data_IF_436340128570
#
_entry.id   IF_436340128570
#
_cell.length_a   1.000
_cell.length_b   1.000
_cell.length_c   1.000
_cell.angle_alpha   90.00
_cell.angle_beta   90.00
_cell.angle_gamma   90.00
#
_symmetry.space_group_name_H-M   'P 1'
#
loop_
_entity.id
_entity.type
_entity.pdbx_description
1 polymer ?
#
# COMPACT_ATOMS: atom_id res chain seq x y z
N UNK A 1 7.67 -2.08 -4.28
CA UNK A 1 6.48 -1.54 -2.88
C UNK A 1 6.40 -2.54 -2.37
N UNK A 2 6.37 -2.97 -0.95
CA UNK A 2 6.24 -4.21 -0.26
C UNK A 2 5.72 -3.14 1.32
N UNK A 3 4.53 -3.96 1.22
CA UNK A 3 3.49 -3.50 2.34
C UNK A 3 3.36 -4.95 3.50
N UNK A 4 3.60 -5.10 4.75
CA UNK A 4 3.79 -6.18 5.40
C UNK A 4 3.04 -6.06 6.65
N UNK A 5 1.90 -7.42 7.02
CA UNK A 5 1.55 -8.09 8.19
C UNK A 5 2.19 -8.65 8.84
N UNK A 6 2.99 -7.84 10.62
CA UNK A 6 3.88 -9.16 10.68
C UNK A 6 2.98 -9.78 12.08
N UNK A 7 1.45 -9.48 12.29
CA UNK A 7 1.14 -10.31 13.28
C UNK A 7 0.03 -10.63 13.06
N UNK A 8 -0.26 -10.86 11.78
CA UNK A 8 -1.59 -12.08 11.31
C UNK A 8 -2.51 -11.34 11.69
N UNK A 9 -3.18 -10.03 12.12
CA UNK A 9 -3.86 -9.89 13.05
C UNK A 9 -5.31 -9.01 12.36
N UNK A 10 -4.88 -8.88 10.95
CA UNK A 10 -5.46 -7.99 10.35
C UNK A 10 -5.84 -6.65 10.04
N UNK A 11 -4.59 -6.68 10.80
CA UNK A 11 -4.56 -4.93 11.30
C UNK A 11 -2.66 -4.72 10.66
N UNK A 12 -2.76 -4.70 9.32
CA UNK A 12 -1.75 -4.45 8.44
C UNK A 12 -1.29 -3.28 7.87
N UNK A 13 -0.22 -3.03 7.36
CA UNK A 13 0.27 -1.97 6.94
C UNK A 13 0.22 -1.93 5.52
N UNK A 14 -0.65 -0.73 4.59
CA UNK A 14 -1.43 -0.91 3.24
C UNK A 14 -0.41 0.40 2.59
N UNK A 15 -0.33 0.12 1.30
CA UNK A 15 0.40 1.19 1.09
C UNK A 15 -0.73 1.95 -0.27
N UNK A 16 -1.29 3.44 0.08
CA UNK A 16 -1.88 4.03 -1.43
C UNK A 16 -0.60 4.35 -2.23
N UNK A 17 -1.06 4.64 -3.68
CA UNK A 17 0.16 5.06 -4.36
C UNK A 17 -1.10 5.32 -5.40
N UNK A 18 0.02 6.44 -6.03
CA UNK A 18 -0.69 6.96 -7.32
C UNK A 18 0.49 6.76 -8.48
N UNK A 19 0.01 6.37 -9.71
CA UNK A 19 1.07 5.94 -10.97
C UNK A 19 1.17 7.54 -11.81
N UNK A 20 2.25 7.23 -12.22
CA UNK A 20 2.66 8.61 -13.27
C UNK A 20 1.36 8.59 -14.14
N UNK A 21 0.45 8.31 -14.50
CA UNK A 21 -0.44 8.13 -15.27
C UNK A 21 -2.42 8.57 -14.45
N UNK A 22 -1.97 9.11 -13.12
CA UNK A 22 -2.94 9.27 -12.26
C UNK A 22 -3.63 8.32 -11.83
N UNK A 23 -3.55 6.81 -12.18
CA UNK A 23 -4.33 5.95 -11.67
C UNK A 23 -3.72 5.82 -10.21
N UNK A 24 -4.88 5.35 -8.81
CA UNK A 24 -4.27 5.61 -7.84
C UNK A 24 -4.95 3.65 -7.55
N UNK A 25 -4.24 2.95 -6.32
CA UNK A 25 -4.24 1.71 -6.25
C UNK A 25 -3.83 1.61 -4.67
N UNK A 26 -4.12 0.43 -3.91
CA UNK A 26 -3.54 -0.01 -2.59
C UNK A 26 -2.66 -1.32 -3.09
N UNK A 27 -1.25 -1.05 -2.56
CA UNK A 27 -0.64 -2.69 -2.02
C UNK A 27 -0.91 -3.04 -0.54
N UNK A 28 -2.13 -4.07 -0.51
CA UNK A 28 -2.35 -4.63 0.50
C UNK A 28 -1.27 -5.45 1.05
N UNK A 29 -1.21 -5.72 2.29
CA UNK A 29 -0.89 -7.40 2.66
C UNK A 29 -2.15 -8.46 1.68
N UNK A 30 -1.61 -8.96 1.13
CA UNK A 30 -2.71 -9.91 0.17
C UNK A 30 -3.43 -10.60 1.19
N UNK A 31 -2.84 -10.94 2.19
CA UNK A 31 -3.42 -12.12 3.32
C UNK A 31 -4.05 -12.24 4.84
N UNK A 32 -4.01 -10.57 4.65
CA UNK A 32 -5.43 -10.15 5.84
C UNK A 32 -5.20 -10.84 6.81
N UNK A 33 -4.24 -11.81 6.98
CA UNK A 33 -4.01 -12.83 8.66
C UNK A 33 -2.96 -13.97 8.54
N UNK A 34 -1.95 -13.15 7.68
CA UNK A 34 -1.02 -14.71 7.48
C UNK A 34 0.14 -13.91 6.75
N UNK A 35 1.17 -14.59 7.84
CA UNK A 35 2.63 -14.29 7.53
C UNK A 35 3.11 -13.73 5.98
N UNK A 36 3.53 -12.43 5.25
CA UNK A 36 3.83 -12.10 4.16
C UNK A 36 3.61 -10.34 3.79
N UNK A 37 4.20 -10.23 2.29
CA UNK A 37 4.33 -9.05 2.49
C UNK A 37 3.47 -8.34 0.73
N UNK A 38 2.53 -8.28 1.12
CA UNK A 38 2.00 -7.91 -0.41
C UNK A 38 3.09 -7.08 -1.38
N UNK A 39 3.08 -7.55 -2.64
CA UNK A 39 3.90 -6.49 -3.46
C UNK A 39 3.20 -6.38 -4.74
N UNK A 40 3.62 -5.27 -5.50
CA UNK A 40 3.05 -4.67 -6.92
C UNK A 40 3.99 -3.92 -7.64
N UNK A 41 3.66 -4.57 -9.20
CA UNK A 41 4.72 -3.61 -9.67
C UNK A 41 3.52 -2.69 -10.68
N UNK A 42 4.32 -1.87 -11.25
CA UNK A 42 3.71 -0.90 -12.18
C UNK A 42 3.82 -1.70 -13.63
N UNK A 43 2.48 -1.41 -14.62
CA UNK A 43 2.49 -1.57 -16.38
C UNK A 43 4.08 -0.75 -16.32
N UNK A 44 4.64 -1.87 -17.68
CA UNK A 44 5.40 -1.45 -18.42
C UNK A 44 5.27 0.12 -18.97
N UNK A 45 6.59 1.01 -18.81
CA UNK A 45 6.64 2.27 -18.81
C UNK A 45 5.85 3.20 -18.35
N UNK A 46 4.87 2.77 -16.66
CA UNK A 46 4.84 3.30 -15.54
C UNK A 46 5.48 3.29 -14.26
N UNK A 47 5.72 4.65 -13.49
CA UNK A 47 5.60 4.24 -12.49
C UNK A 47 5.25 4.69 -11.45
N UNK A 48 5.63 5.04 -10.22
CA UNK A 48 4.66 5.45 -8.80
C UNK A 48 5.08 6.40 -8.82
N UNK A 49 4.34 7.80 -8.92
CA UNK A 49 4.32 8.95 -8.46
C UNK A 49 4.35 9.38 -7.62
N UNK A 50 3.59 9.00 -6.19
CA UNK A 50 3.77 9.43 -5.09
C UNK A 50 3.00 8.08 -4.50
N UNK A 51 2.84 8.05 -3.36
CA UNK A 51 2.43 7.19 -2.11
C UNK A 51 2.52 7.61 -0.95
N UNK A 52 1.54 7.03 0.54
CA UNK A 52 1.39 7.06 1.60
C UNK A 52 1.02 5.61 2.35
N UNK A 53 1.76 5.53 3.68
CA UNK A 53 1.70 4.39 4.43
C UNK A 53 -0.09 4.84 4.87
N UNK A 54 -1.14 3.76 4.70
CA UNK A 54 -2.05 3.63 5.38
C UNK A 54 -2.14 2.58 6.06
N UNK A 55 -3.24 2.26 7.20
CA UNK A 55 -3.14 1.12 7.80
C UNK A 55 -3.98 0.55 8.27
N UNK A 56 -5.01 -0.38 7.89
CA UNK A 56 -6.07 -1.17 7.79
C UNK A 56 -6.72 -1.27 9.62
N UNK A 57 -7.92 -0.30 10.06
CA UNK A 57 -8.41 -1.21 11.18
C UNK A 57 -9.67 -1.60 11.27
N UNK A 58 -10.12 -2.07 12.14
CA UNK A 58 -11.38 -2.75 12.31
C UNK A 58 -12.33 -2.40 11.70
N UNK A 59 -12.37 -1.04 11.55
CA UNK A 59 -13.32 -0.15 11.15
C UNK A 59 -13.28 1.18 10.45
N UNK A 60 -12.22 0.45 9.61
CA UNK A 60 -12.07 1.60 8.04
C UNK A 60 -10.47 1.85 8.00
N UNK A 61 -9.96 1.96 6.70
CA UNK A 61 -8.42 2.06 6.40
C UNK A 61 -8.11 3.99 6.28
N UNK A 62 -7.67 4.10 7.05
CA UNK A 62 -7.00 5.29 7.12
C UNK A 62 -5.51 5.45 7.15
N UNK A 63 -4.93 6.44 6.35
CA UNK A 63 -3.89 6.82 5.90
C UNK A 63 -3.11 7.72 7.15
N UNK A 64 -1.89 7.30 7.52
CA UNK A 64 -1.52 7.69 8.50
C UNK A 64 -0.30 9.00 8.10
N UNK A 65 -0.13 9.40 6.80
CA UNK A 65 1.07 10.53 6.66
C UNK A 65 0.39 10.79 5.21
N UNK A 66 0.76 12.43 5.11
CA UNK A 66 0.16 12.60 3.67
C UNK A 66 0.95 12.14 2.61
N UNK A 67 1.16 12.63 1.16
CA UNK A 67 1.76 12.10 0.15
C UNK A 67 3.36 12.25 0.02
N UNK A 68 4.08 11.05 0.00
CA UNK A 68 5.60 11.03 -0.44
C UNK A 68 5.81 11.02 -2.07
N UNK A 69 6.35 11.75 -2.23
CA UNK A 69 6.47 12.08 -3.89
C UNK A 69 7.76 11.24 -4.34
N UNK A 70 7.80 10.28 -5.41
CA UNK A 70 8.76 9.54 -5.55
C UNK A 70 9.47 10.26 -6.80
N UNK A 71 11.03 10.94 -6.61
CA UNK A 71 11.58 11.86 -7.42
C UNK A 71 12.26 10.90 -8.46
#
# INVERSE_FOLDING_TARGET
>A
MTACDTYADGTGFWTHYVRSDGAAGYIKDGNGSQAGCGSGTTPSGMYIDRFRPCRNMSYGLVCLEDWMYVS
#
